data_IF_415600846196
#
_entry.id   IF_415600846196
#
_cell.length_a   1.000
_cell.length_b   1.000
_cell.length_c   1.000
_cell.angle_alpha   90.00
_cell.angle_beta   90.00
_cell.angle_gamma   90.00
#
_symmetry.space_group_name_H-M   'P 1'
#
loop_
_entity.id
_entity.type
_entity.pdbx_description
1 polymer ?
#
# COMPACT_ATOMS: atom_id res chain seq x y z
N UNK A 1 -6.84 37.53 12.10
CA UNK A 1 -5.91 36.62 11.66
C UNK A 1 -5.28 35.44 12.51
N UNK A 2 -5.98 34.71 12.61
CA UNK A 2 -6.25 33.53 13.62
C UNK A 2 -5.61 32.35 12.76
N UNK A 3 -4.21 32.26 12.99
CA UNK A 3 -3.50 31.38 12.87
C UNK A 3 -3.92 29.63 13.10
N UNK A 4 -4.87 30.35 14.21
CA UNK A 4 -5.71 28.75 14.13
C UNK A 4 -6.85 28.41 13.34
N UNK A 5 -7.01 29.06 12.64
CA UNK A 5 -8.51 29.15 11.36
C UNK A 5 -7.63 28.54 10.23
N UNK A 6 -6.63 28.94 9.88
CA UNK A 6 -6.01 28.77 8.57
C UNK A 6 -5.29 27.51 8.97
N UNK A 7 -4.93 27.15 10.20
CA UNK A 7 -4.47 25.64 10.35
C UNK A 7 -5.38 24.64 9.98
N UNK A 8 -6.46 24.94 10.27
CA UNK A 8 -7.81 24.46 10.71
C UNK A 8 -8.56 23.81 9.17
N UNK A 9 -8.09 24.59 8.26
CA UNK A 9 -8.90 25.19 7.06
C UNK A 9 -7.85 23.85 6.01
N UNK A 10 -6.57 24.09 5.99
CA UNK A 10 -5.54 23.52 5.60
C UNK A 10 -5.58 22.23 6.09
N UNK A 11 -5.59 21.66 6.93
CA UNK A 11 -5.68 20.31 7.33
C UNK A 11 -6.84 19.88 7.06
N UNK A 12 -8.53 20.26 7.17
CA UNK A 12 -9.04 19.71 6.76
C UNK A 12 -9.40 19.73 4.71
N UNK A 13 -8.79 20.17 4.26
CA UNK A 13 -8.47 20.04 2.91
C UNK A 13 -7.60 18.97 2.45
N UNK A 14 -6.13 19.10 3.57
CA UNK A 14 -5.78 17.69 3.15
C UNK A 14 -6.38 16.00 3.56
N UNK A 15 -7.21 16.12 4.77
CA UNK A 15 -8.29 15.15 4.93
C UNK A 15 -9.04 15.04 3.91
N UNK A 16 -9.61 15.64 3.28
CA UNK A 16 -10.85 15.59 2.19
C UNK A 16 -10.17 14.76 0.91
N UNK A 17 -8.87 15.37 0.92
CA UNK A 17 -8.23 15.07 -0.31
C UNK A 17 -7.70 13.60 -0.41
N UNK A 18 -7.23 12.87 0.56
CA UNK A 18 -6.99 11.51 1.13
C UNK A 18 -7.95 10.66 1.52
N UNK A 19 -8.79 10.98 1.82
CA UNK A 19 -9.55 10.02 2.56
C UNK A 19 -10.27 9.08 1.29
N UNK A 20 -10.61 9.41 0.24
CA UNK A 20 -10.86 8.55 -1.07
C UNK A 20 -9.95 7.73 -1.85
N UNK A 21 -8.52 8.58 -1.68
CA UNK A 21 -7.52 7.64 -2.07
C UNK A 21 -7.01 6.56 -0.98
N UNK A 22 -7.18 6.62 0.31
CA UNK A 22 -7.15 5.91 1.64
C UNK A 22 -8.00 4.96 1.42
N UNK A 23 -9.20 4.93 1.24
CA UNK A 23 -10.30 4.11 1.05
C UNK A 23 -10.07 3.07 -0.21
N UNK A 24 -9.91 3.76 -1.42
CA UNK A 24 -9.29 2.87 -2.57
C UNK A 24 -8.44 2.26 -1.90
N UNK A 25 -6.63 2.66 -1.80
CA UNK A 25 -6.17 1.50 -1.24
C UNK A 25 -6.05 0.46 -0.37
N UNK A 26 -7.11 0.80 0.80
CA UNK A 26 -7.58 -0.12 1.78
C UNK A 26 -8.75 -1.42 0.95
N UNK A 27 -9.69 -0.69 -0.23
CA UNK A 27 -10.13 -1.78 -0.70
C UNK A 27 -9.72 -2.21 -1.80
N UNK A 28 -8.21 -2.35 -2.10
CA UNK A 28 -7.66 -2.78 -3.21
C UNK A 28 -6.95 -3.60 -2.54
N UNK A 29 -6.06 -2.93 -1.25
CA UNK A 29 -5.86 -4.57 0.01
C UNK A 29 -6.69 -5.02 0.19
N UNK A 30 -7.70 -5.09 0.87
CA UNK A 30 -8.59 -5.88 1.36
C UNK A 30 -8.69 -7.19 -0.02
N UNK A 31 -9.48 -5.99 -1.06
CA UNK A 31 -9.66 -7.01 -2.24
C UNK A 31 -8.32 -7.90 -3.08
N UNK A 32 -7.32 -7.77 -2.84
CA UNK A 32 -5.54 -8.77 -2.87
C UNK A 32 -5.66 -8.91 -1.97
N UNK A 33 -6.25 -9.11 -0.66
CA UNK A 33 -6.31 -10.27 0.35
C UNK A 33 -7.15 -11.39 0.54
N UNK A 34 -8.34 -11.17 -0.59
CA UNK A 34 -9.21 -12.08 -0.83
C UNK A 34 -9.03 -12.93 -1.76
N UNK A 35 -8.36 -11.97 -3.20
CA UNK A 35 -8.47 -12.83 -4.16
C UNK A 35 -6.92 -13.69 -3.93
N UNK A 36 -5.86 -13.28 -3.60
CA UNK A 36 -4.44 -13.79 -3.44
C UNK A 36 -4.29 -14.48 -2.37
N UNK A 37 -4.47 -15.73 -2.19
CA UNK A 37 -3.85 -16.27 -1.00
C UNK A 37 -2.81 -16.82 -0.78
N UNK A 38 -2.63 -16.97 0.26
CA UNK A 38 -1.05 -16.87 1.11
C UNK A 38 0.01 -17.25 0.59
N UNK A 39 -0.54 -18.85 0.18
CA UNK A 39 0.18 -20.04 -0.65
C UNK A 39 0.86 -19.37 -1.92
N UNK A 40 0.40 -18.53 -3.11
CA UNK A 40 0.92 -17.89 -3.81
C UNK A 40 1.59 -16.52 -3.43
N UNK A 41 1.66 -15.92 -2.53
CA UNK A 41 2.32 -14.84 -1.92
C UNK A 41 3.44 -15.44 -1.22
N UNK A 42 3.40 -16.54 -0.39
CA UNK A 42 4.94 -17.45 0.03
C UNK A 42 5.45 -18.02 -1.23
N UNK A 43 5.00 -18.58 -2.44
CA UNK A 43 5.54 -19.07 -3.09
C UNK A 43 6.14 -17.77 -4.45
N UNK A 44 6.05 -17.13 -4.52
CA UNK A 44 6.34 -16.05 -5.43
C UNK A 44 7.09 -15.04 -4.60
N UNK A 45 6.91 -14.28 -3.61
CA UNK A 45 6.82 -13.11 -2.78
C UNK A 45 8.04 -13.72 -1.49
N UNK A 46 7.72 -14.95 -1.19
CA UNK A 46 8.34 -15.78 0.32
C UNK A 46 9.57 -16.34 -0.05
N UNK A 47 9.54 -16.75 -0.99
CA UNK A 47 11.27 -17.61 -1.81
C UNK A 47 12.74 -16.60 -1.49
N UNK A 48 13.52 -17.29 -1.03
CA UNK A 48 14.91 -16.39 -1.07
C UNK A 48 15.02 -16.68 -2.55
N UNK A 49 15.45 -15.64 -2.67
CA UNK A 49 16.57 -14.82 -4.03
C UNK A 49 16.13 -13.65 -4.63
N UNK A 50 16.16 -13.30 -6.21
CA UNK A 50 16.43 -12.41 -6.71
C UNK A 50 14.32 -12.31 -7.57
N UNK A 51 14.01 -13.65 -7.64
CA UNK A 51 12.84 -13.45 -8.22
C UNK A 51 11.67 -12.74 -7.60
N UNK A 52 11.66 -12.90 -6.31
CA UNK A 52 10.92 -12.13 -5.55
C UNK A 52 10.85 -10.59 -5.34
N UNK A 53 11.96 -9.70 -5.64
CA UNK A 53 12.21 -8.60 -6.07
C UNK A 53 12.29 -7.58 -7.35
N UNK A 54 11.78 -9.42 -8.46
CA UNK A 54 12.14 -8.41 -9.71
C UNK A 54 10.69 -8.19 -9.99
N UNK A 55 9.68 -9.39 -9.39
CA UNK A 55 8.29 -9.49 -9.46
C UNK A 55 7.69 -8.31 -9.16
N UNK A 56 8.16 -7.66 -7.22
CA UNK A 56 7.72 -6.83 -6.81
C UNK A 56 7.93 -5.50 -7.37
N UNK A 57 9.22 -4.97 -8.02
CA UNK A 57 9.75 -4.08 -8.39
C UNK A 57 8.77 -3.43 -9.86
N UNK A 58 8.31 -5.07 -10.73
CA UNK A 58 7.34 -4.63 -11.98
C UNK A 58 6.24 -4.96 -11.39
N UNK A 59 5.66 -5.17 -10.47
CA UNK A 59 4.55 -4.56 -10.32
C UNK A 59 4.02 -3.00 -9.41
N UNK A 60 5.12 -2.74 -8.50
CA UNK A 60 5.46 -1.61 -8.27
C UNK A 60 5.32 -0.03 -9.19
N UNK A 61 6.12 -0.74 -10.44
CA UNK A 61 6.07 -0.16 -11.92
C UNK A 61 4.97 0.24 -12.21
N UNK A 62 4.41 -0.69 -11.98
CA UNK A 62 2.74 -0.32 -13.16
C UNK A 62 1.68 0.29 -11.94
N UNK A 63 2.51 -0.55 -10.59
CA UNK A 63 1.20 0.57 -9.49
C UNK A 63 2.22 1.43 -9.12
N UNK A 64 2.76 2.65 -9.40
CA UNK A 64 3.05 3.45 -8.24
C UNK A 64 1.98 4.38 -7.77
N UNK A 65 1.90 3.35 -6.83
CA UNK A 65 0.60 3.92 -5.54
C UNK A 65 1.80 5.06 -4.89
N UNK A 66 0.68 6.32 -4.64
CA UNK A 66 1.41 7.35 -3.77
C UNK A 66 1.56 6.99 -2.10
N UNK A 67 2.10 7.23 -1.81
CA UNK A 67 2.68 6.83 -0.70
C UNK A 67 1.94 6.58 0.48
N UNK A 68 0.76 7.09 1.11
CA UNK A 68 -0.53 7.18 1.35
C UNK A 68 -0.82 5.99 0.97
N UNK A 69 -1.46 5.45 -0.42
CA UNK A 69 -2.23 4.10 -0.45
C UNK A 69 -1.09 3.00 -0.33
N UNK A 70 0.17 3.04 -0.68
CA UNK A 70 1.36 2.23 -0.69
C UNK A 70 1.35 1.22 0.96
N UNK A 71 1.55 2.29 2.55
CA UNK A 71 1.44 1.62 3.54
C UNK A 71 0.54 0.62 3.35
N UNK A 72 -0.79 0.68 3.57
CA UNK A 72 -1.94 -0.23 3.41
C UNK A 72 -1.65 -1.56 3.27
N UNK A 73 -1.77 -1.61 1.71
CA UNK A 73 -1.30 -2.18 0.95
C UNK A 73 -0.28 -3.22 1.17
N UNK A 74 1.04 -2.66 1.57
CA UNK A 74 2.56 -3.11 1.62
C UNK A 74 2.38 -4.12 3.26
N UNK A 75 1.15 -3.66 3.91
CA UNK A 75 1.10 -4.37 5.36
C UNK A 75 -0.05 -5.37 4.99
N UNK A 76 -0.64 -5.17 4.29
CA UNK A 76 -1.78 -6.49 4.02
C UNK A 76 -0.66 -7.26 3.60
N UNK A 77 0.33 -7.25 2.40
CA UNK A 77 0.96 -8.27 2.06
C UNK A 77 2.16 -8.72 3.02
N UNK A 78 2.81 -8.04 3.97
CA UNK A 78 3.49 -8.33 5.09
C UNK A 78 2.72 -9.41 5.54
N UNK A 79 1.14 -9.18 6.25
CA UNK A 79 0.69 -9.95 7.07
C UNK A 79 0.37 -11.35 6.58
N UNK A 80 0.34 -11.42 5.20
CA UNK A 80 0.59 -12.85 3.98
C UNK A 80 1.79 -13.58 4.14
N UNK A 81 3.34 -12.66 4.40
CA UNK A 81 3.72 -13.91 4.60
C UNK A 81 4.92 -13.59 3.30
N UNK A 82 4.68 -11.88 2.85
CA UNK A 82 5.63 -11.32 1.78
C UNK A 82 6.74 -11.00 2.57
N UNK A 83 8.09 -10.85 2.63
CA UNK A 83 9.84 -10.37 3.01
C UNK A 83 9.44 -8.77 2.99
N UNK A 84 9.74 -8.19 4.07
CA UNK A 84 10.19 -6.69 4.06
C UNK A 84 10.67 -5.96 3.26
N UNK A 85 11.59 -7.11 2.47
CA UNK A 85 12.54 -6.14 1.46
C UNK A 85 12.08 -5.81 -0.03
N UNK A 86 11.08 -7.31 -0.45
CA UNK A 86 9.78 -7.05 -1.85
C UNK A 86 8.57 -5.68 -1.77
N UNK A 87 8.20 -5.70 -0.26
CA UNK A 87 7.24 -4.95 0.34
C UNK A 87 7.29 -3.30 0.20
N UNK A 88 8.44 -3.09 0.44
CA UNK A 88 9.39 -1.56 0.45
C UNK A 88 10.20 -1.38 -0.39
#
# INVERSE_FOLDING_TARGET
MNILTEFLVVFKGYLVEVLPFLFIGFLLSGLIHEFIPAKLVERHLGGKGIKPILYSTLAGTILPVCCIGSLPIALSLHQKGARLGPVF
#
